data_IF_833811710467
#
_entry.id   IF_833811710467
#
_cell.length_a   1.000
_cell.length_b   1.000
_cell.length_c   1.000
_cell.angle_alpha   90.00
_cell.angle_beta   90.00
_cell.angle_gamma   90.00
#
_symmetry.space_group_name_H-M   'P 1'
#
loop_
_entity.id
_entity.type
_entity.pdbx_description
1 polymer ?
2 non-polymer ?
3 non-polymer ?
4 water ?
#
# COMPACT_ATOMS: atom_id res chain seq x y z
N UNK A 1 4.98 9.86 -42.10
CA UNK A 1 4.79 11.00 -41.14
C UNK A 1 6.04 11.25 -40.32
N UNK A 2 6.05 12.41 -39.66
CA UNK A 2 7.11 12.82 -38.77
C UNK A 2 6.55 13.42 -37.46
N UNK A 3 7.42 13.56 -36.48
CA UNK A 3 7.02 14.10 -35.18
C UNK A 3 8.23 14.68 -34.46
N UNK A 4 7.96 15.50 -33.46
CA UNK A 4 9.01 16.03 -32.58
C UNK A 4 9.76 14.89 -31.91
N UNK A 5 11.06 15.09 -31.77
CA UNK A 5 11.90 14.14 -31.08
C UNK A 5 11.95 14.46 -29.59
N UNK A 6 11.83 13.44 -28.76
CA UNK A 6 11.94 13.60 -27.31
C UNK A 6 13.31 13.19 -26.86
N UNK A 7 13.76 13.81 -25.76
CA UNK A 7 15.03 13.39 -25.16
C UNK A 7 14.95 12.09 -24.39
N UNK A 8 13.84 11.87 -23.71
CA UNK A 8 13.68 10.69 -22.90
C UNK A 8 12.84 9.68 -23.62
N UNK A 9 13.24 8.43 -23.53
CA UNK A 9 12.53 7.32 -24.14
C UNK A 9 12.27 6.28 -23.09
N UNK A 10 11.08 5.74 -23.13
CA UNK A 10 10.59 4.93 -22.04
C UNK A 10 11.54 3.82 -21.62
N UNK A 11 12.12 3.08 -22.57
CA UNK A 11 12.96 1.95 -22.12
C UNK A 11 14.22 2.47 -21.44
N UNK A 12 14.75 3.59 -21.88
CA UNK A 12 15.93 4.14 -21.20
C UNK A 12 15.57 4.62 -19.82
N UNK A 13 14.37 5.23 -19.71
CA UNK A 13 13.92 5.80 -18.42
C UNK A 13 13.71 4.73 -17.37
N UNK A 14 13.21 3.54 -17.76
CA UNK A 14 12.92 2.50 -16.76
C UNK A 14 14.11 1.61 -16.49
N UNK A 15 15.16 1.68 -17.27
CA UNK A 15 16.30 0.77 -17.12
C UNK A 15 16.90 0.92 -15.75
N UNK A 16 16.98 -0.19 -15.02
CA UNK A 16 17.49 -0.21 -13.66
C UNK A 16 16.60 0.36 -12.60
N UNK A 17 15.38 0.76 -12.99
CA UNK A 17 14.45 1.46 -12.14
C UNK A 17 13.17 0.67 -11.93
N UNK A 18 12.32 1.19 -11.05
CA UNK A 18 11.09 0.55 -10.69
C UNK A 18 9.91 1.14 -11.46
N UNK A 19 9.05 0.24 -11.96
CA UNK A 19 7.75 0.58 -12.54
C UNK A 19 6.71 0.15 -11.55
N UNK A 20 5.75 1.01 -11.22
CA UNK A 20 4.73 0.65 -10.29
C UNK A 20 3.39 0.48 -11.00
N UNK A 21 2.78 -0.67 -10.78
CA UNK A 21 1.48 -0.96 -11.31
C UNK A 21 0.38 -0.48 -10.38
N UNK A 22 -0.51 0.35 -10.89
CA UNK A 22 -1.57 1.02 -10.14
C UNK A 22 -2.88 0.58 -10.74
N UNK A 23 -3.37 -0.56 -10.28
CA UNK A 23 -4.58 -1.18 -10.80
C UNK A 23 -5.56 -1.50 -9.66
N UNK A 24 -6.83 -1.40 -10.01
CA UNK A 24 -7.90 -1.80 -9.09
C UNK A 24 -9.10 -2.13 -9.92
N UNK A 25 -9.38 -3.42 -10.06
CA UNK A 25 -10.49 -3.87 -10.92
C UNK A 25 -11.81 -3.71 -10.20
N UNK A 26 -12.93 -4.04 -10.87
CA UNK A 26 -14.21 -3.64 -10.38
C UNK A 26 -14.62 -4.34 -9.10
N UNK A 27 -13.96 -5.44 -8.78
CA UNK A 27 -14.22 -6.16 -7.53
C UNK A 27 -13.28 -5.76 -6.39
N UNK A 28 -12.51 -4.70 -6.56
CA UNK A 28 -11.49 -4.30 -5.60
C UNK A 28 -11.88 -2.99 -4.93
N UNK A 29 -11.45 -2.78 -3.70
CA UNK A 29 -11.90 -1.62 -2.94
C UNK A 29 -11.45 -0.28 -3.49
N UNK A 30 -10.34 -0.22 -4.20
CA UNK A 30 -9.80 1.07 -4.72
C UNK A 30 -10.20 1.35 -6.17
N UNK A 31 -11.21 0.62 -6.69
CA UNK A 31 -11.64 0.79 -8.10
C UNK A 31 -12.16 2.21 -8.37
N UNK A 32 -11.35 3.01 -9.05
CA UNK A 32 -11.61 4.43 -9.26
C UNK A 32 -10.41 5.05 -9.90
N UNK A 33 -10.60 5.73 -11.03
CA UNK A 33 -9.50 6.43 -11.65
C UNK A 33 -8.91 7.52 -10.72
N UNK A 34 -9.77 8.16 -9.95
CA UNK A 34 -9.33 9.16 -8.96
C UNK A 34 -8.29 8.54 -8.03
N UNK A 35 -8.61 7.37 -7.46
CA UNK A 35 -7.71 6.73 -6.51
C UNK A 35 -6.45 6.25 -7.21
N UNK A 36 -6.55 5.65 -8.40
CA UNK A 36 -5.35 5.21 -9.08
C UNK A 36 -4.43 6.38 -9.46
N UNK A 37 -4.99 7.52 -9.81
CA UNK A 37 -4.16 8.69 -10.06
C UNK A 37 -3.37 9.08 -8.81
N UNK A 38 -4.04 9.07 -7.68
CA UNK A 38 -3.39 9.40 -6.41
C UNK A 38 -2.32 8.35 -6.05
N UNK A 39 -2.59 7.06 -6.28
CA UNK A 39 -1.58 6.00 -6.10
C UNK A 39 -0.36 6.28 -6.96
N UNK A 40 -0.59 6.70 -8.22
CA UNK A 40 0.49 6.96 -9.14
C UNK A 40 1.31 8.17 -8.72
N UNK A 41 0.67 9.20 -8.17
CA UNK A 41 1.38 10.35 -7.62
C UNK A 41 2.28 9.87 -6.50
N UNK A 42 1.72 9.05 -5.63
CA UNK A 42 2.51 8.51 -4.49
C UNK A 42 3.71 7.74 -5.02
N UNK A 43 3.49 6.90 -6.02
CA UNK A 43 4.54 6.08 -6.59
C UNK A 43 5.62 7.01 -7.20
N UNK A 44 5.22 8.03 -7.94
CA UNK A 44 6.15 9.04 -8.51
C UNK A 44 7.01 9.68 -7.39
N UNK A 45 6.36 10.12 -6.33
CA UNK A 45 7.03 10.81 -5.23
C UNK A 45 7.93 9.89 -4.47
N UNK A 46 7.69 8.59 -4.54
CA UNK A 46 8.54 7.57 -3.97
C UNK A 46 9.66 7.06 -4.89
N UNK A 47 9.76 7.60 -6.10
CA UNK A 47 10.87 7.29 -7.00
C UNK A 47 10.54 6.39 -8.16
N UNK A 48 9.30 6.04 -8.40
CA UNK A 48 8.91 5.21 -9.57
C UNK A 48 9.27 5.93 -10.85
N UNK A 49 9.77 5.19 -11.85
CA UNK A 49 10.13 5.71 -13.15
C UNK A 49 9.01 5.71 -14.17
N UNK A 50 8.03 4.86 -13.95
CA UNK A 50 6.91 4.71 -14.86
C UNK A 50 5.79 3.98 -14.13
N UNK A 51 4.61 3.95 -14.75
CA UNK A 51 3.41 3.35 -14.16
C UNK A 51 2.84 2.32 -15.17
N UNK A 52 2.35 1.20 -14.66
CA UNK A 52 1.52 0.27 -15.42
C UNK A 52 0.10 0.42 -14.95
N UNK A 53 -0.85 0.57 -15.86
CA UNK A 53 -2.25 0.86 -15.51
C UNK A 53 -3.19 0.16 -16.45
N UNK A 54 -4.41 -0.05 -15.96
CA UNK A 54 -5.45 -0.78 -16.67
C UNK A 54 -6.64 0.11 -16.90
N UNK A 55 -7.10 0.10 -18.14
CA UNK A 55 -8.29 0.83 -18.58
C UNK A 55 -8.01 2.27 -18.97
N UNK A 56 -8.75 2.70 -19.98
CA UNK A 56 -8.58 4.02 -20.54
C UNK A 56 -8.73 5.10 -19.48
N UNK A 57 -9.75 5.02 -18.65
CA UNK A 57 -10.03 6.08 -17.70
C UNK A 57 -8.87 6.22 -16.69
N UNK A 58 -8.33 5.11 -16.19
CA UNK A 58 -7.23 5.20 -15.24
C UNK A 58 -5.97 5.68 -15.91
N UNK A 59 -5.72 5.19 -17.12
CA UNK A 59 -4.54 5.63 -17.84
C UNK A 59 -4.57 7.13 -18.09
N UNK A 60 -5.72 7.66 -18.51
CA UNK A 60 -5.82 9.08 -18.82
C UNK A 60 -5.62 9.92 -17.56
N UNK A 61 -6.19 9.45 -16.46
CA UNK A 61 -6.05 10.17 -15.19
C UNK A 61 -4.62 10.17 -14.70
N UNK A 62 -3.98 9.01 -14.75
CA UNK A 62 -2.58 8.91 -14.33
C UNK A 62 -1.66 9.76 -15.17
N UNK A 63 -1.87 9.75 -16.48
CA UNK A 63 -1.07 10.59 -17.34
C UNK A 63 -1.21 12.07 -16.97
N UNK A 64 -2.47 12.51 -16.74
CA UNK A 64 -2.81 13.91 -16.37
C UNK A 64 -2.15 14.36 -15.05
N UNK A 65 -2.14 13.50 -14.06
CA UNK A 65 -1.70 13.91 -12.74
C UNK A 65 -0.23 13.56 -12.41
N UNK A 66 0.43 12.73 -13.22
CA UNK A 66 1.85 12.38 -12.99
C UNK A 66 2.81 12.72 -14.13
N UNK A 67 2.32 12.68 -15.36
CA UNK A 67 3.18 12.85 -16.54
C UNK A 67 4.27 11.81 -16.66
N UNK A 68 4.11 10.66 -16.02
CA UNK A 68 5.06 9.57 -16.16
C UNK A 68 4.75 8.75 -17.37
N UNK A 69 5.74 8.05 -17.88
CA UNK A 69 5.48 7.02 -18.91
C UNK A 69 4.57 5.94 -18.39
N UNK A 70 3.72 5.42 -19.26
CA UNK A 70 2.71 4.44 -18.88
C UNK A 70 2.73 3.22 -19.76
N UNK A 71 2.75 2.06 -19.14
CA UNK A 71 2.44 0.77 -19.78
C UNK A 71 0.94 0.56 -19.58
N UNK A 72 0.20 0.64 -20.67
CA UNK A 72 -1.26 0.47 -20.58
C UNK A 72 -1.68 -0.91 -21.02
N UNK A 73 -2.72 -1.39 -20.35
CA UNK A 73 -3.46 -2.60 -20.72
C UNK A 73 -4.94 -2.37 -20.58
N UNK A 74 -5.72 -3.23 -21.22
CA UNK A 74 -7.13 -3.40 -20.90
C UNK A 74 -7.32 -4.86 -20.55
N UNK A 75 -7.84 -5.11 -19.38
CA UNK A 75 -8.17 -6.46 -18.91
C UNK A 75 -9.62 -6.71 -19.26
N UNK A 76 -9.92 -7.70 -20.09
CA UNK A 76 -11.28 -7.95 -20.55
C UNK A 76 -11.45 -9.43 -20.84
N UNK A 77 -12.50 -10.04 -20.29
CA UNK A 77 -12.80 -11.46 -20.52
C UNK A 77 -13.57 -11.57 -21.80
N UNK A 78 -13.27 -12.61 -22.54
CA UNK A 78 -14.02 -13.02 -23.71
C UNK A 78 -14.45 -14.46 -23.52
N UNK A 79 -15.64 -14.77 -24.01
CA UNK A 79 -16.17 -16.13 -23.86
C UNK A 79 -15.40 -17.22 -24.56
N UNK A 80 -14.65 -16.87 -25.60
CA UNK A 80 -13.95 -17.83 -26.45
C UNK A 80 -12.43 -17.85 -26.28
N UNK A 81 -11.93 -17.39 -25.14
CA UNK A 81 -10.50 -17.32 -24.93
C UNK A 81 -10.19 -17.27 -23.44
N UNK A 82 -9.03 -17.82 -23.06
CA UNK A 82 -8.53 -17.74 -21.70
C UNK A 82 -7.75 -16.43 -21.51
N UNK A 83 -7.42 -15.75 -22.60
CA UNK A 83 -6.62 -14.53 -22.57
C UNK A 83 -7.48 -13.32 -22.15
N UNK A 84 -6.97 -12.53 -21.20
CA UNK A 84 -7.68 -11.33 -20.74
C UNK A 84 -6.83 -10.05 -20.80
N UNK A 85 -5.50 -10.15 -20.91
CA UNK A 85 -4.67 -8.94 -20.96
C UNK A 85 -4.56 -8.49 -22.41
N UNK A 86 -5.30 -7.42 -22.76
CA UNK A 86 -5.37 -6.81 -24.08
C UNK A 86 -5.55 -7.89 -25.17
N UNK A 87 -6.71 -8.55 -25.15
CA UNK A 87 -6.84 -9.75 -25.97
C UNK A 87 -6.98 -9.53 -27.47
N UNK A 88 -7.56 -8.40 -27.89
CA UNK A 88 -7.94 -8.21 -29.29
C UNK A 88 -7.61 -6.82 -29.77
N UNK A 89 -7.74 -6.63 -31.08
CA UNK A 89 -7.53 -5.35 -31.69
C UNK A 89 -8.47 -4.28 -31.10
N UNK A 90 -9.66 -4.68 -30.65
CA UNK A 90 -10.57 -3.73 -30.04
C UNK A 90 -9.94 -3.05 -28.82
N UNK A 91 -9.28 -3.82 -27.95
CA UNK A 91 -8.58 -3.21 -26.81
C UNK A 91 -7.35 -2.42 -27.25
N UNK A 92 -6.57 -2.92 -28.20
CA UNK A 92 -5.46 -2.13 -28.72
C UNK A 92 -5.93 -0.74 -29.21
N UNK A 93 -7.01 -0.69 -29.97
CA UNK A 93 -7.54 0.56 -30.50
C UNK A 93 -8.02 1.48 -29.40
N UNK A 94 -8.67 0.92 -28.40
CA UNK A 94 -9.07 1.72 -27.23
C UNK A 94 -7.83 2.33 -26.55
N UNK A 95 -6.77 1.55 -26.36
CA UNK A 95 -5.54 2.07 -25.75
C UNK A 95 -4.79 3.09 -26.60
N UNK A 96 -4.90 2.96 -27.90
CA UNK A 96 -4.25 3.92 -28.79
C UNK A 96 -4.92 5.27 -28.79
N UNK A 97 -6.12 5.36 -28.21
CA UNK A 97 -6.77 6.65 -28.02
C UNK A 97 -6.23 7.37 -26.77
N UNK A 98 -5.45 6.67 -25.93
CA UNK A 98 -4.71 7.29 -24.86
C UNK A 98 -3.29 7.66 -25.26
N UNK A 99 -2.55 8.31 -24.37
CA UNK A 99 -1.18 8.66 -24.69
C UNK A 99 -0.17 7.67 -24.15
N UNK A 100 -0.61 6.49 -23.71
CA UNK A 100 0.35 5.57 -23.13
C UNK A 100 1.40 5.18 -24.15
N UNK A 101 2.65 5.19 -23.72
CA UNK A 101 3.80 5.01 -24.60
C UNK A 101 4.04 3.53 -24.92
N UNK A 102 3.62 2.63 -24.04
CA UNK A 102 3.79 1.19 -24.20
C UNK A 102 2.43 0.55 -23.95
N UNK A 103 2.15 -0.49 -24.71
CA UNK A 103 0.97 -1.33 -24.55
C UNK A 103 1.47 -2.73 -24.28
N UNK A 104 1.00 -3.32 -23.20
CA UNK A 104 1.30 -4.74 -22.87
C UNK A 104 0.14 -5.62 -23.28
N UNK A 105 0.48 -6.80 -23.78
CA UNK A 105 -0.57 -7.76 -24.13
C UNK A 105 -0.09 -9.17 -23.79
N UNK A 106 -1.05 -9.99 -23.41
CA UNK A 106 -0.80 -11.42 -23.26
C UNK A 106 -0.15 -11.91 -24.55
N UNK A 107 0.99 -12.57 -24.45
CA UNK A 107 1.68 -13.16 -25.58
C UNK A 107 1.92 -14.65 -25.37
N UNK A 108 0.98 -15.26 -24.67
CA UNK A 108 0.98 -16.68 -24.45
C UNK A 108 0.63 -17.41 -25.74
N UNK A 109 0.84 -18.73 -25.73
CA UNK A 109 0.63 -19.54 -26.93
C UNK A 109 -0.84 -19.83 -27.29
N UNK A 110 -1.75 -19.22 -26.56
CA UNK A 110 -3.13 -19.61 -26.49
C UNK A 110 -3.94 -18.86 -27.54
N UNK A 111 -5.08 -19.44 -27.92
CA UNK A 111 -5.95 -18.80 -28.89
C UNK A 111 -6.58 -17.54 -28.34
N UNK A 112 -6.61 -16.51 -29.17
CA UNK A 112 -7.23 -15.25 -28.82
C UNK A 112 -8.68 -15.22 -29.26
N UNK A 113 -9.46 -14.26 -28.70
CA UNK A 113 -10.83 -14.12 -29.19
C UNK A 113 -10.87 -13.83 -30.68
N UNK A 114 -11.93 -14.33 -31.31
CA UNK A 114 -12.17 -14.15 -32.73
C UNK A 114 -11.05 -14.76 -33.59
N UNK A 115 -10.22 -15.64 -33.02
CA UNK A 115 -9.08 -16.21 -33.76
C UNK A 115 -8.05 -15.17 -34.19
N UNK A 116 -8.00 -14.06 -33.48
CA UNK A 116 -7.03 -13.02 -33.79
C UNK A 116 -5.60 -13.44 -33.52
N UNK A 117 -4.68 -12.81 -34.22
CA UNK A 117 -3.27 -13.14 -34.15
C UNK A 117 -2.49 -12.02 -33.47
N UNK A 118 -1.72 -12.38 -32.46
CA UNK A 118 -0.98 -11.40 -31.70
C UNK A 118 -0.04 -10.58 -32.57
N UNK A 119 0.51 -11.14 -33.63
CA UNK A 119 1.35 -10.35 -34.53
C UNK A 119 0.63 -9.12 -35.09
N UNK A 120 -0.64 -9.27 -35.40
CA UNK A 120 -1.40 -8.15 -35.93
C UNK A 120 -1.56 -7.04 -34.91
N UNK A 121 -1.70 -7.43 -33.65
CA UNK A 121 -1.81 -6.48 -32.56
C UNK A 121 -0.48 -5.72 -32.38
N UNK A 122 0.63 -6.44 -32.38
CA UNK A 122 1.97 -5.85 -32.30
C UNK A 122 2.18 -4.85 -33.45
N UNK A 123 1.81 -5.27 -34.65
CA UNK A 123 1.99 -4.39 -35.80
C UNK A 123 1.15 -3.11 -35.68
N UNK A 124 -0.07 -3.22 -35.18
CA UNK A 124 -0.95 -2.06 -35.04
C UNK A 124 -0.42 -1.08 -33.99
N UNK A 125 0.16 -1.61 -32.92
CA UNK A 125 0.80 -0.80 -31.90
C UNK A 125 1.99 -0.05 -32.51
N UNK A 126 2.82 -0.74 -33.29
CA UNK A 126 4.01 -0.15 -33.91
C UNK A 126 3.62 0.89 -34.94
N UNK A 127 2.52 0.66 -35.63
CA UNK A 127 2.04 1.60 -36.66
C UNK A 127 1.73 2.99 -36.13
N UNK A 128 1.37 3.09 -34.85
CA UNK A 128 1.09 4.37 -34.19
C UNK A 128 2.27 4.84 -33.36
N UNK A 129 3.40 4.15 -33.50
CA UNK A 129 4.65 4.60 -32.87
C UNK A 129 4.78 4.28 -31.40
N UNK A 130 3.95 3.34 -30.92
CA UNK A 130 3.98 2.90 -29.54
C UNK A 130 4.89 1.67 -29.41
N UNK A 131 5.26 1.35 -28.17
CA UNK A 131 6.06 0.16 -27.89
C UNK A 131 5.11 -0.96 -27.46
N UNK A 132 5.55 -2.20 -27.64
CA UNK A 132 4.73 -3.37 -27.29
C UNK A 132 5.53 -4.21 -26.29
N UNK A 133 4.87 -4.56 -25.21
CA UNK A 133 5.39 -5.47 -24.19
C UNK A 133 4.61 -6.79 -24.26
N UNK A 134 5.35 -7.89 -24.24
CA UNK A 134 4.79 -9.24 -24.23
C UNK A 134 4.72 -9.75 -22.83
N UNK A 135 3.53 -9.92 -22.29
CA UNK A 135 3.30 -10.58 -21.00
C UNK A 135 3.29 -12.09 -21.26
N UNK A 136 4.23 -12.80 -20.66
CA UNK A 136 4.40 -14.24 -20.94
C UNK A 136 4.39 -15.05 -19.67
N UNK A 137 4.25 -16.35 -19.83
CA UNK A 137 4.25 -17.28 -18.69
C UNK A 137 5.37 -18.32 -18.70
N UNK A 138 5.99 -18.58 -19.84
CA UNK A 138 7.02 -19.63 -19.95
C UNK A 138 8.17 -19.10 -20.78
N UNK A 139 9.31 -19.79 -20.68
CA UNK A 139 10.50 -19.44 -21.44
C UNK A 139 10.26 -19.44 -22.93
N UNK A 140 9.62 -20.52 -23.41
CA UNK A 140 9.39 -20.59 -24.83
C UNK A 140 8.53 -19.45 -25.32
N UNK A 141 7.53 -19.04 -24.54
CA UNK A 141 6.69 -17.90 -24.91
C UNK A 141 7.54 -16.62 -25.00
N UNK A 142 8.49 -16.49 -24.08
CA UNK A 142 9.37 -15.31 -24.11
C UNK A 142 10.26 -15.27 -25.34
N UNK A 143 10.78 -16.44 -25.69
CA UNK A 143 11.61 -16.57 -26.90
C UNK A 143 10.80 -16.23 -28.16
N UNK A 144 9.57 -16.73 -28.25
CA UNK A 144 8.72 -16.42 -29.39
C UNK A 144 8.30 -14.95 -29.49
N UNK A 145 8.10 -14.29 -28.34
CA UNK A 145 7.72 -12.89 -28.35
C UNK A 145 8.74 -12.00 -29.06
N UNK A 146 10.00 -12.28 -28.84
CA UNK A 146 11.03 -11.56 -29.55
C UNK A 146 10.89 -11.75 -31.07
N UNK A 147 10.68 -12.98 -31.50
CA UNK A 147 10.51 -13.27 -32.93
C UNK A 147 9.33 -12.52 -33.54
N UNK A 148 8.29 -12.30 -32.74
CA UNK A 148 7.07 -11.62 -33.19
C UNK A 148 7.21 -10.08 -33.22
N UNK A 149 8.35 -9.55 -32.78
CA UNK A 149 8.60 -8.13 -32.88
C UNK A 149 8.31 -7.28 -31.64
N UNK A 150 8.04 -7.92 -30.51
CA UNK A 150 7.85 -7.19 -29.26
C UNK A 150 9.12 -6.43 -28.89
N UNK A 151 8.92 -5.31 -28.21
CA UNK A 151 10.04 -4.46 -27.80
C UNK A 151 10.64 -4.92 -26.47
N UNK A 152 9.83 -5.59 -25.66
CA UNK A 152 10.31 -6.12 -24.41
C UNK A 152 9.38 -7.23 -24.03
N UNK A 153 9.80 -8.04 -23.06
CA UNK A 153 9.02 -9.16 -22.57
C UNK A 153 8.95 -9.03 -21.06
N UNK A 154 7.83 -9.44 -20.48
CA UNK A 154 7.66 -9.39 -19.04
C UNK A 154 7.19 -10.74 -18.52
N UNK A 155 7.55 -11.06 -17.27
CA UNK A 155 7.20 -12.36 -16.73
C UNK A 155 5.83 -12.38 -16.00
N UNK A 156 5.01 -11.38 -16.31
CA UNK A 156 3.71 -11.14 -15.76
C UNK A 156 2.80 -12.33 -15.54
N UNK A 157 2.74 -13.20 -16.53
CA UNK A 157 1.74 -14.28 -16.52
C UNK A 157 2.27 -15.62 -16.00
N UNK A 158 3.53 -15.67 -15.57
CA UNK A 158 4.07 -16.89 -14.96
C UNK A 158 3.38 -17.20 -13.65
N UNK A 159 2.78 -18.38 -13.59
CA UNK A 159 1.92 -18.73 -12.47
C UNK A 159 0.46 -18.43 -12.67
N UNK A 160 0.12 -17.79 -13.78
CA UNK A 160 -1.25 -17.35 -14.09
C UNK A 160 -1.75 -18.04 -15.37
N UNK A 161 -1.04 -19.06 -15.82
CA UNK A 161 -1.53 -20.01 -16.83
C UNK A 161 -1.37 -21.42 -16.24
N UNK A 162 -2.20 -22.38 -16.69
CA UNK A 162 -2.22 -23.69 -16.04
C UNK A 162 -0.93 -24.47 -16.20
N UNK A 163 -0.21 -24.18 -17.25
CA UNK A 163 0.95 -24.96 -17.68
C UNK A 163 2.30 -24.31 -17.28
N UNK A 164 2.25 -23.12 -16.66
CA UNK A 164 3.45 -22.43 -16.23
C UNK A 164 3.70 -22.82 -14.78
N UNK A 165 4.86 -22.44 -14.26
CA UNK A 165 5.20 -22.84 -12.92
C UNK A 165 4.20 -22.24 -11.95
N UNK A 166 3.65 -23.08 -11.10
CA UNK A 166 2.72 -22.60 -10.07
C UNK A 166 3.49 -22.23 -8.81
N UNK A 167 3.37 -20.99 -8.39
CA UNK A 167 4.13 -20.49 -7.26
C UNK A 167 3.47 -19.26 -6.64
N UNK A 168 3.72 -19.05 -5.35
CA UNK A 168 3.26 -17.84 -4.68
C UNK A 168 4.37 -16.83 -4.52
N UNK A 169 5.52 -17.11 -5.14
CA UNK A 169 6.68 -16.19 -5.05
C UNK A 169 7.20 -15.81 -6.45
N UNK A 170 8.13 -14.87 -6.51
CA UNK A 170 8.62 -14.40 -7.79
C UNK A 170 9.22 -15.56 -8.54
N UNK A 171 8.98 -15.61 -9.84
CA UNK A 171 9.60 -16.60 -10.70
C UNK A 171 10.96 -16.10 -11.17
N UNK A 172 11.99 -16.30 -10.36
CA UNK A 172 13.35 -15.89 -10.70
C UNK A 172 13.96 -16.77 -11.76
N UNK A 173 13.61 -18.05 -11.80
CA UNK A 173 14.19 -18.96 -12.77
C UNK A 173 13.80 -18.53 -14.17
N UNK A 174 12.56 -18.18 -14.40
CA UNK A 174 12.14 -17.72 -15.72
C UNK A 174 12.90 -16.46 -16.10
N UNK A 175 13.03 -15.53 -15.17
CA UNK A 175 13.80 -14.34 -15.42
C UNK A 175 15.21 -14.68 -15.85
N UNK A 176 15.90 -15.53 -15.10
CA UNK A 176 17.29 -15.88 -15.44
C UNK A 176 17.38 -16.55 -16.79
N UNK A 177 16.45 -17.44 -17.06
CA UNK A 177 16.44 -18.16 -18.32
C UNK A 177 16.15 -17.27 -19.51
N UNK A 178 15.26 -16.29 -19.36
CA UNK A 178 15.03 -15.31 -20.44
C UNK A 178 16.26 -14.47 -20.68
N UNK A 179 16.90 -14.02 -19.61
CA UNK A 179 18.13 -13.24 -19.73
C UNK A 179 19.21 -14.05 -20.44
N UNK A 180 19.25 -15.37 -20.28
CA UNK A 180 20.20 -16.20 -21.03
C UNK A 180 19.93 -16.24 -22.54
N UNK A 181 18.70 -15.95 -22.97
CA UNK A 181 18.23 -16.39 -24.28
C UNK A 181 17.67 -15.31 -25.21
N UNK A 182 17.06 -14.28 -24.69
CA UNK A 182 16.53 -13.22 -25.56
C UNK A 182 17.41 -11.98 -25.51
N UNK A 183 17.34 -11.16 -26.55
CA UNK A 183 18.18 -9.97 -26.67
C UNK A 183 17.41 -8.71 -26.22
N UNK A 184 16.07 -8.78 -26.26
CA UNK A 184 15.27 -7.64 -25.93
C UNK A 184 15.16 -7.53 -24.41
N UNK A 185 14.84 -6.36 -23.87
CA UNK A 185 14.71 -6.22 -22.44
C UNK A 185 13.73 -7.20 -21.80
N UNK A 186 14.13 -7.73 -20.64
CA UNK A 186 13.32 -8.66 -19.85
C UNK A 186 12.94 -7.94 -18.56
N UNK A 187 11.63 -7.81 -18.35
CA UNK A 187 11.09 -7.13 -17.19
C UNK A 187 10.53 -8.16 -16.23
N UNK A 188 10.96 -8.10 -14.99
CA UNK A 188 10.43 -8.97 -13.95
C UNK A 188 9.15 -8.41 -13.42
N UNK A 189 8.09 -9.18 -13.53
CA UNK A 189 6.77 -8.73 -13.10
C UNK A 189 5.95 -9.90 -12.54
N UNK A 190 5.54 -9.81 -11.29
CA UNK A 190 4.72 -10.81 -10.66
C UNK A 190 5.24 -11.25 -9.30
N UNK A 191 4.51 -10.86 -8.26
CA UNK A 191 4.70 -11.36 -6.91
C UNK A 191 5.94 -10.86 -6.24
N UNK A 192 6.53 -9.75 -6.73
CA UNK A 192 7.61 -9.05 -6.01
C UNK A 192 7.03 -8.42 -4.76
N UNK A 193 7.36 -8.94 -3.59
CA UNK A 193 6.80 -8.47 -2.31
C UNK A 193 7.75 -7.62 -1.51
N UNK A 194 9.06 -7.81 -1.68
CA UNK A 194 10.03 -7.15 -0.78
C UNK A 194 11.09 -6.41 -1.57
N UNK A 195 11.69 -5.38 -0.96
CA UNK A 195 12.80 -4.74 -1.64
C UNK A 195 13.94 -5.72 -1.98
N UNK A 196 14.17 -6.70 -1.13
CA UNK A 196 15.21 -7.69 -1.39
C UNK A 196 14.95 -8.53 -2.63
N UNK A 197 13.69 -8.83 -2.89
CA UNK A 197 13.34 -9.55 -4.11
C UNK A 197 13.49 -8.66 -5.32
N UNK A 198 13.13 -7.39 -5.19
CA UNK A 198 13.34 -6.44 -6.28
C UNK A 198 14.83 -6.33 -6.65
N UNK A 199 15.68 -6.15 -5.65
CA UNK A 199 17.12 -6.09 -5.86
C UNK A 199 17.61 -7.34 -6.56
N UNK A 200 17.18 -8.50 -6.05
CA UNK A 200 17.53 -9.77 -6.64
C UNK A 200 17.16 -9.84 -8.13
N UNK A 201 15.98 -9.37 -8.50
CA UNK A 201 15.60 -9.40 -9.91
C UNK A 201 16.56 -8.61 -10.77
N UNK A 202 16.89 -7.40 -10.33
CA UNK A 202 17.85 -6.57 -11.06
C UNK A 202 19.22 -7.24 -11.10
N UNK A 203 19.63 -7.81 -9.98
CA UNK A 203 20.94 -8.47 -9.93
C UNK A 203 21.05 -9.65 -10.88
N UNK A 204 19.93 -10.32 -11.10
CA UNK A 204 19.82 -11.41 -12.06
C UNK A 204 19.73 -10.96 -13.52
N UNK A 205 19.74 -9.66 -13.77
CA UNK A 205 19.75 -9.10 -15.11
C UNK A 205 18.43 -8.64 -15.68
N UNK A 206 17.41 -8.54 -14.85
CA UNK A 206 16.20 -7.89 -15.27
C UNK A 206 16.53 -6.47 -15.74
N UNK A 207 15.95 -6.05 -16.85
CA UNK A 207 16.19 -4.70 -17.35
C UNK A 207 15.52 -3.67 -16.46
N UNK A 208 14.33 -4.03 -16.01
CA UNK A 208 13.53 -3.26 -15.08
C UNK A 208 12.61 -4.26 -14.40
N UNK A 209 11.78 -3.76 -13.49
CA UNK A 209 10.81 -4.58 -12.78
C UNK A 209 9.56 -3.83 -12.46
N UNK A 210 8.46 -4.57 -12.35
CA UNK A 210 7.15 -4.02 -12.03
C UNK A 210 6.67 -4.57 -10.71
N UNK A 211 6.29 -3.67 -9.81
CA UNK A 211 5.66 -4.01 -8.54
C UNK A 211 4.28 -3.40 -8.53
N UNK A 212 3.27 -4.25 -8.30
CA UNK A 212 1.92 -3.79 -8.19
C UNK A 212 1.34 -3.92 -6.82
N UNK A 213 0.79 -5.08 -6.50
CA UNK A 213 0.02 -5.21 -5.29
C UNK A 213 0.74 -4.89 -3.99
N UNK A 214 2.04 -5.18 -3.91
CA UNK A 214 2.82 -4.91 -2.72
C UNK A 214 2.92 -3.43 -2.43
N UNK A 215 2.56 -2.58 -3.41
CA UNK A 215 2.50 -1.10 -3.18
C UNK A 215 1.07 -0.59 -3.20
N UNK A 216 0.26 -1.02 -4.18
CA UNK A 216 -1.00 -0.40 -4.48
C UNK A 216 -2.29 -1.21 -4.16
N UNK A 217 -2.12 -2.40 -3.57
CA UNK A 217 -3.27 -3.18 -3.12
C UNK A 217 -3.21 -3.39 -1.61
N UNK A 218 -3.68 -2.39 -0.85
CA UNK A 218 -3.63 -2.52 0.59
C UNK A 218 -4.29 -3.77 1.15
N UNK A 219 -5.33 -4.28 0.47
CA UNK A 219 -5.91 -5.51 0.95
C UNK A 219 -4.91 -6.66 0.95
N UNK A 220 -4.15 -6.77 -0.14
CA UNK A 220 -3.14 -7.80 -0.26
C UNK A 220 -2.01 -7.61 0.73
N UNK A 221 -1.60 -6.36 0.95
CA UNK A 221 -0.49 -6.07 1.86
C UNK A 221 -0.94 -6.43 3.25
N UNK A 222 -2.17 -6.01 3.60
CA UNK A 222 -2.74 -6.32 4.91
C UNK A 222 -2.80 -7.84 5.12
N UNK A 223 -3.26 -8.58 4.11
CA UNK A 223 -3.37 -10.04 4.25
C UNK A 223 -2.01 -10.71 4.48
N UNK A 224 -0.97 -10.17 3.88
CA UNK A 224 0.33 -10.74 4.07
C UNK A 224 0.78 -10.54 5.52
N UNK A 225 0.42 -9.38 6.13
CA UNK A 225 0.60 -9.18 7.56
C UNK A 225 -0.25 -10.10 8.39
N UNK A 226 -1.57 -10.13 8.18
CA UNK A 226 -2.44 -10.93 9.05
C UNK A 226 -2.23 -12.42 8.88
N UNK A 227 -1.75 -12.86 7.72
CA UNK A 227 -1.46 -14.30 7.50
C UNK A 227 -0.38 -14.84 8.46
N UNK A 228 0.51 -13.99 8.97
CA UNK A 228 1.59 -14.48 9.82
C UNK A 228 1.12 -14.65 11.25
N UNK A 229 -0.02 -14.08 11.60
CA UNK A 229 -0.54 -14.14 12.98
C UNK A 229 -1.20 -15.49 13.29
N UNK B 1 -26.11 7.28 34.03
CA UNK B 1 -26.87 6.73 32.86
C UNK B 1 -26.56 5.28 32.54
N UNK B 2 -27.29 4.75 31.56
CA UNK B 2 -27.15 3.36 31.13
C UNK B 2 -27.28 3.21 29.62
N UNK B 3 -26.91 2.03 29.12
CA UNK B 3 -26.91 1.76 27.69
C UNK B 3 -26.98 0.26 27.42
N UNK B 4 -27.31 -0.11 26.17
CA UNK B 4 -27.31 -1.52 25.83
C UNK B 4 -25.89 -2.07 25.86
N UNK B 5 -25.79 -3.34 26.23
CA UNK B 5 -24.53 -4.00 26.31
C UNK B 5 -24.22 -4.63 24.98
N UNK B 6 -22.97 -4.51 24.58
CA UNK B 6 -22.48 -5.10 23.35
C UNK B 6 -21.70 -6.34 23.67
N UNK B 7 -21.71 -7.29 22.74
CA UNK B 7 -20.96 -8.50 22.95
C UNK B 7 -19.45 -8.29 22.76
N UNK B 8 -19.10 -7.46 21.79
CA UNK B 8 -17.70 -7.24 21.42
C UNK B 8 -17.22 -5.96 22.04
N UNK B 9 -16.00 -6.01 22.53
CA UNK B 9 -15.39 -4.88 23.17
C UNK B 9 -14.07 -4.67 22.51
N UNK B 10 -13.75 -3.43 22.19
CA UNK B 10 -12.60 -3.15 21.37
C UNK B 10 -11.28 -3.84 21.79
N UNK B 11 -10.93 -3.80 23.08
CA UNK B 11 -9.65 -4.39 23.46
C UNK B 11 -9.68 -5.91 23.27
N UNK B 12 -10.82 -6.52 23.46
CA UNK B 12 -10.91 -7.95 23.16
C UNK B 12 -10.79 -8.23 21.69
N UNK B 13 -11.42 -7.40 20.85
CA UNK B 13 -11.39 -7.57 19.40
C UNK B 13 -9.98 -7.47 18.83
N UNK B 14 -9.18 -6.55 19.36
CA UNK B 14 -7.86 -6.33 18.78
C UNK B 14 -6.81 -7.26 19.37
N UNK B 15 -7.09 -7.95 20.48
CA UNK B 15 -6.10 -8.81 21.11
C UNK B 15 -5.54 -9.84 20.16
N UNK B 16 -4.23 -9.83 19.95
CA UNK B 16 -3.56 -10.76 19.04
C UNK B 16 -3.74 -10.50 17.57
N UNK B 17 -4.42 -9.41 17.26
CA UNK B 17 -4.77 -9.07 15.89
C UNK B 17 -4.12 -7.77 15.46
N UNK B 18 -4.30 -7.45 14.18
CA UNK B 18 -3.70 -6.26 13.58
C UNK B 18 -4.71 -5.10 13.53
N UNK B 19 -4.26 -3.92 13.93
CA UNK B 19 -4.94 -2.66 13.74
C UNK B 19 -4.24 -1.93 12.61
N UNK B 20 -5.01 -1.48 11.63
CA UNK B 20 -4.39 -0.75 10.49
C UNK B 20 -4.68 0.75 10.62
N UNK B 21 -3.65 1.57 10.58
CA UNK B 21 -3.77 3.01 10.55
C UNK B 21 -3.91 3.52 9.10
N UNK B 22 -5.00 4.24 8.83
CA UNK B 22 -5.41 4.72 7.55
C UNK B 22 -5.46 6.24 7.67
N UNK B 23 -4.31 6.87 7.47
CA UNK B 23 -4.16 8.31 7.54
C UNK B 23 -3.47 8.87 6.32
N UNK B 24 -3.87 10.11 5.99
CA UNK B 24 -3.26 10.83 4.88
C UNK B 24 -3.51 12.30 5.12
N UNK B 25 -2.51 12.96 5.62
CA UNK B 25 -2.61 14.36 5.98
C UNK B 25 -2.58 15.22 4.73
N UNK B 26 -2.73 16.53 4.90
CA UNK B 26 -2.98 17.41 3.78
C UNK B 26 -1.88 17.51 2.73
N UNK B 27 -0.65 17.14 3.12
CA UNK B 27 0.48 17.10 2.23
C UNK B 27 0.75 15.72 1.64
N UNK B 28 -0.18 14.79 1.77
CA UNK B 28 0.03 13.42 1.30
C UNK B 28 -0.88 13.06 0.14
N UNK B 29 -0.38 12.20 -0.79
CA UNK B 29 -1.14 11.97 -1.99
C UNK B 29 -2.52 11.42 -1.85
N UNK B 30 -2.77 10.65 -0.83
CA UNK B 30 -4.09 9.99 -0.66
C UNK B 30 -5.05 10.79 0.20
N UNK B 31 -4.71 12.03 0.51
CA UNK B 31 -5.55 12.88 1.35
C UNK B 31 -6.95 13.02 0.78
N UNK B 32 -7.94 12.50 1.53
CA UNK B 32 -9.35 12.38 1.07
C UNK B 32 -10.04 11.44 2.03
N UNK B 33 -11.15 11.86 2.57
CA UNK B 33 -11.90 10.94 3.42
C UNK B 33 -12.41 9.77 2.63
N UNK B 34 -12.89 10.03 1.41
CA UNK B 34 -13.31 8.94 0.53
C UNK B 34 -12.21 7.92 0.38
N UNK B 35 -11.00 8.38 0.06
CA UNK B 35 -9.92 7.41 -0.15
C UNK B 35 -9.60 6.67 1.12
N UNK B 36 -9.54 7.35 2.27
CA UNK B 36 -9.25 6.65 3.51
C UNK B 36 -10.31 5.62 3.83
N UNK B 37 -11.55 5.90 3.52
CA UNK B 37 -12.59 4.92 3.65
C UNK B 37 -12.33 3.65 2.86
N UNK B 38 -11.96 3.82 1.59
CA UNK B 38 -11.67 2.70 0.71
C UNK B 38 -10.44 1.95 1.20
N UNK B 39 -9.42 2.67 1.70
CA UNK B 39 -8.26 1.98 2.27
C UNK B 39 -8.66 1.15 3.47
N UNK B 40 -9.58 1.65 4.30
CA UNK B 40 -10.05 0.92 5.48
C UNK B 40 -10.86 -0.31 5.09
N UNK B 41 -11.66 -0.22 4.02
CA UNK B 41 -12.35 -1.38 3.49
C UNK B 41 -11.34 -2.47 3.09
N UNK B 42 -10.32 -2.07 2.34
CA UNK B 42 -9.24 -2.98 1.90
C UNK B 42 -8.62 -3.64 3.13
N UNK B 43 -8.28 -2.86 4.13
CA UNK B 43 -7.74 -3.38 5.37
C UNK B 43 -8.67 -4.38 6.06
N UNK B 44 -9.96 -4.03 6.17
CA UNK B 44 -10.94 -4.95 6.72
C UNK B 44 -10.94 -6.28 5.95
N UNK B 45 -10.95 -6.20 4.63
CA UNK B 45 -11.03 -7.39 3.79
C UNK B 45 -9.77 -8.20 3.81
N UNK B 46 -8.65 -7.61 4.20
CA UNK B 46 -7.40 -8.32 4.45
C UNK B 46 -7.19 -8.78 5.88
N UNK B 47 -8.20 -8.61 6.72
CA UNK B 47 -8.19 -9.17 8.06
C UNK B 47 -7.92 -8.23 9.21
N UNK B 48 -7.89 -6.93 8.99
CA UNK B 48 -7.65 -5.96 10.07
C UNK B 48 -8.81 -6.05 11.04
N UNK B 49 -8.51 -5.96 12.32
CA UNK B 49 -9.51 -6.01 13.38
C UNK B 49 -10.07 -4.64 13.77
N UNK B 50 -9.31 -3.61 13.46
CA UNK B 50 -9.70 -2.24 13.82
C UNK B 50 -8.86 -1.29 12.98
N UNK B 51 -9.25 -0.03 13.00
CA UNK B 51 -8.62 1.02 12.21
C UNK B 51 -8.22 2.15 13.13
N UNK B 52 -7.06 2.74 12.89
CA UNK B 52 -6.68 4.00 13.51
C UNK B 52 -6.77 5.07 12.44
N UNK B 53 -7.39 6.19 12.78
CA UNK B 53 -7.72 7.21 11.81
C UNK B 53 -7.61 8.59 12.42
N UNK B 54 -7.42 9.59 11.57
CA UNK B 54 -7.13 10.98 11.97
C UNK B 54 -8.16 11.90 11.38
N UNK B 55 -8.70 12.75 12.24
CA UNK B 55 -9.64 13.77 11.86
C UNK B 55 -11.07 13.22 11.80
N UNK B 56 -12.00 14.12 12.08
CA UNK B 56 -13.43 13.77 12.23
C UNK B 56 -13.98 13.30 10.90
N UNK B 57 -13.59 13.92 9.82
CA UNK B 57 -14.15 13.52 8.53
C UNK B 57 -13.74 12.10 8.10
N UNK B 58 -12.46 11.78 8.25
CA UNK B 58 -12.01 10.44 7.93
C UNK B 58 -12.60 9.43 8.89
N UNK B 59 -12.60 9.72 10.19
CA UNK B 59 -13.20 8.80 11.16
C UNK B 59 -14.65 8.51 10.80
N UNK B 60 -15.44 9.55 10.55
CA UNK B 60 -16.86 9.33 10.24
C UNK B 60 -17.03 8.51 8.96
N UNK B 61 -16.24 8.77 7.93
CA UNK B 61 -16.32 8.01 6.69
C UNK B 61 -15.96 6.56 6.93
N UNK B 62 -14.84 6.30 7.60
CA UNK B 62 -14.44 4.92 7.88
C UNK B 62 -15.44 4.12 8.70
N UNK B 63 -16.00 4.78 9.69
CA UNK B 63 -17.00 4.14 10.53
C UNK B 63 -18.17 3.72 9.64
N UNK B 64 -18.63 4.64 8.78
CA UNK B 64 -19.78 4.36 7.93
C UNK B 64 -19.54 3.19 6.98
N UNK B 65 -18.39 3.16 6.33
CA UNK B 65 -18.15 2.23 5.24
C UNK B 65 -17.53 0.91 5.69
N UNK B 66 -17.05 0.83 6.94
CA UNK B 66 -16.47 -0.45 7.44
C UNK B 66 -17.13 -1.01 8.69
N UNK B 67 -17.70 -0.15 9.53
CA UNK B 67 -18.23 -0.54 10.83
C UNK B 67 -17.25 -1.27 11.72
N UNK B 68 -15.97 -1.03 11.51
CA UNK B 68 -14.92 -1.54 12.41
C UNK B 68 -14.73 -0.62 13.61
N UNK B 69 -14.19 -1.16 14.70
CA UNK B 69 -13.80 -0.29 15.77
C UNK B 69 -12.71 0.65 15.32
N UNK B 70 -12.74 1.88 15.83
CA UNK B 70 -11.78 2.91 15.49
C UNK B 70 -11.04 3.51 16.67
N UNK B 71 -9.72 3.67 16.53
CA UNK B 71 -8.92 4.53 17.37
C UNK B 71 -8.82 5.88 16.67
N UNK B 72 -9.41 6.91 17.25
CA UNK B 72 -9.44 8.22 16.63
C UNK B 72 -8.43 9.15 17.26
N UNK B 73 -7.80 9.96 16.42
CA UNK B 73 -6.95 11.07 16.86
C UNK B 73 -7.30 12.28 16.03
N UNK B 74 -6.91 13.44 16.52
CA UNK B 74 -6.77 14.65 15.69
C UNK B 74 -5.34 15.13 15.80
N UNK B 75 -4.68 15.28 14.66
CA UNK B 75 -3.32 15.79 14.61
C UNK B 75 -3.39 17.29 14.37
N UNK B 76 -2.84 18.09 15.28
CA UNK B 76 -3.01 19.53 15.15
C UNK B 76 -1.85 20.20 15.86
N UNK B 77 -1.21 21.15 15.16
CA UNK B 77 -0.10 21.90 15.72
C UNK B 77 -0.61 23.07 16.52
N UNK B 78 0.08 23.35 17.63
CA UNK B 78 -0.23 24.53 18.45
C UNK B 78 1.09 25.25 18.62
N UNK B 79 1.05 26.57 18.70
CA UNK B 79 2.27 27.39 18.72
C UNK B 79 3.03 27.24 20.03
N UNK B 80 2.34 26.78 21.09
CA UNK B 80 2.98 26.71 22.41
C UNK B 80 3.25 25.30 22.90
N UNK B 81 3.34 24.34 21.99
CA UNK B 81 3.60 22.97 22.40
C UNK B 81 4.21 22.19 21.28
N UNK B 82 4.99 21.17 21.63
CA UNK B 82 5.54 20.23 20.64
C UNK B 82 4.58 19.07 20.34
N UNK B 83 3.53 18.96 21.15
CA UNK B 83 2.56 17.86 21.04
C UNK B 83 1.59 18.16 19.91
N UNK B 84 1.30 17.16 19.09
CA UNK B 84 0.30 17.32 18.03
C UNK B 84 -0.73 16.21 17.97
N UNK B 85 -0.51 15.10 18.66
CA UNK B 85 -1.51 14.03 18.64
C UNK B 85 -2.54 14.28 19.76
N UNK B 86 -3.71 14.73 19.34
CA UNK B 86 -4.83 15.06 20.24
C UNK B 86 -4.35 15.91 21.42
N UNK B 87 -3.91 17.15 21.14
CA UNK B 87 -3.22 17.90 22.20
C UNK B 87 -4.06 18.48 23.32
N UNK B 88 -5.33 18.78 23.06
CA UNK B 88 -6.12 19.54 23.98
C UNK B 88 -7.54 19.01 24.06
N UNK B 89 -8.26 19.58 25.03
CA UNK B 89 -9.64 19.22 25.24
C UNK B 89 -10.47 19.56 24.00
N UNK B 90 -10.06 20.57 23.25
CA UNK B 90 -10.77 20.91 22.01
C UNK B 90 -10.81 19.71 21.07
N UNK B 91 -9.66 19.04 20.89
CA UNK B 91 -9.64 17.85 20.04
C UNK B 91 -10.39 16.66 20.63
N UNK B 92 -10.26 16.47 21.93
CA UNK B 92 -11.02 15.42 22.58
C UNK B 92 -12.53 15.58 22.33
N UNK B 93 -13.04 16.81 22.51
CA UNK B 93 -14.44 17.09 22.32
C UNK B 93 -14.86 16.85 20.89
N UNK B 94 -14.04 17.27 19.95
CA UNK B 94 -14.34 17.00 18.57
C UNK B 94 -14.43 15.49 18.29
N UNK B 95 -13.50 14.70 18.84
CA UNK B 95 -13.50 13.25 18.65
C UNK B 95 -14.69 12.58 19.32
N UNK B 96 -15.08 13.10 20.46
CA UNK B 96 -16.23 12.55 21.19
C UNK B 96 -17.57 12.73 20.45
N UNK B 97 -17.62 13.62 19.47
CA UNK B 97 -18.75 13.71 18.54
C UNK B 97 -18.77 12.68 17.42
N UNK B 98 -17.67 11.96 17.23
CA UNK B 98 -17.65 10.82 16.31
C UNK B 98 -18.05 9.59 17.14
N UNK B 99 -18.23 8.47 16.47
CA UNK B 99 -18.50 7.24 17.19
C UNK B 99 -17.26 6.42 17.50
N UNK B 100 -16.08 7.00 17.42
CA UNK B 100 -14.92 6.20 17.69
C UNK B 100 -14.88 5.69 19.13
N UNK B 101 -14.55 4.42 19.29
CA UNK B 101 -14.62 3.73 20.58
C UNK B 101 -13.41 4.06 21.46
N UNK B 102 -12.26 4.36 20.84
CA UNK B 102 -11.02 4.66 21.56
C UNK B 102 -10.48 5.97 20.98
N UNK B 103 -9.90 6.79 21.85
CA UNK B 103 -9.25 8.01 21.45
C UNK B 103 -7.81 7.85 21.90
N UNK B 104 -6.88 8.06 20.98
CA UNK B 104 -5.46 8.07 21.32
C UNK B 104 -4.97 9.50 21.44
N UNK B 105 -4.09 9.75 22.42
CA UNK B 105 -3.48 11.08 22.61
C UNK B 105 -2.00 10.94 22.99
N UNK B 106 -1.21 11.91 22.57
CA UNK B 106 0.14 12.04 23.06
C UNK B 106 0.06 12.03 24.60
N UNK B 107 0.83 11.14 25.22
CA UNK B 107 0.90 11.06 26.68
C UNK B 107 2.37 11.16 27.05
N UNK B 108 3.09 12.01 26.33
CA UNK B 108 4.47 12.26 26.67
C UNK B 108 4.57 13.20 27.88
N UNK B 109 5.80 13.33 28.38
CA UNK B 109 6.06 14.19 29.53
C UNK B 109 6.01 15.68 29.23
N UNK B 110 5.76 16.04 27.99
CA UNK B 110 5.92 17.40 27.54
C UNK B 110 4.70 18.26 27.86
N UNK B 111 4.94 19.56 27.92
CA UNK B 111 3.85 20.49 28.18
C UNK B 111 2.89 20.55 27.01
N UNK B 112 1.61 20.62 27.32
CA UNK B 112 0.56 20.67 26.31
C UNK B 112 0.19 22.13 25.99
N UNK B 113 -0.53 22.34 24.87
CA UNK B 113 -1.00 23.70 24.63
C UNK B 113 -1.87 24.21 25.76
N UNK B 114 -1.83 25.52 25.98
CA UNK B 114 -2.61 26.17 27.03
C UNK B 114 -2.27 25.63 28.42
N UNK B 115 -1.17 24.90 28.56
CA UNK B 115 -0.81 24.26 29.84
C UNK B 115 -1.78 23.21 30.35
N UNK B 116 -2.56 22.63 29.44
CA UNK B 116 -3.55 21.64 29.79
C UNK B 116 -2.88 20.38 30.29
N UNK B 117 -3.62 19.61 31.07
CA UNK B 117 -3.10 18.40 31.70
C UNK B 117 -3.73 17.15 31.10
N UNK B 118 -2.89 16.18 30.77
CA UNK B 118 -3.34 14.94 30.14
C UNK B 118 -4.39 14.18 30.97
N UNK B 119 -4.27 14.22 32.30
CA UNK B 119 -5.29 13.59 33.14
C UNK B 119 -6.73 14.12 32.87
N UNK B 120 -6.88 15.42 32.65
CA UNK B 120 -8.18 16.00 32.34
C UNK B 120 -8.74 15.45 31.03
N UNK B 121 -7.86 15.22 30.06
CA UNK B 121 -8.27 14.66 28.80
C UNK B 121 -8.76 13.22 28.99
N UNK B 122 -7.99 12.42 29.71
CA UNK B 122 -8.38 11.03 29.98
C UNK B 122 -9.72 10.96 30.69
N UNK B 123 -9.91 11.82 31.68
CA UNK B 123 -11.13 11.82 32.46
C UNK B 123 -12.33 12.16 31.59
N UNK B 124 -12.14 13.10 30.66
CA UNK B 124 -13.25 13.48 29.77
C UNK B 124 -13.61 12.35 28.80
N UNK B 125 -12.60 11.65 28.29
CA UNK B 125 -12.86 10.49 27.46
C UNK B 125 -13.62 9.44 28.24
N UNK B 126 -13.20 9.21 29.46
CA UNK B 126 -13.88 8.25 30.29
C UNK B 126 -15.29 8.67 30.70
N UNK B 127 -15.49 9.98 30.90
CA UNK B 127 -16.82 10.47 31.24
C UNK B 127 -17.87 10.17 30.16
N UNK B 128 -17.44 10.00 28.91
CA UNK B 128 -18.34 9.58 27.82
C UNK B 128 -18.29 8.09 27.53
N UNK B 129 -17.63 7.31 28.38
CA UNK B 129 -17.62 5.87 28.20
C UNK B 129 -16.73 5.34 27.09
N UNK B 130 -15.78 6.16 26.60
CA UNK B 130 -14.80 5.76 25.60
C UNK B 130 -13.48 5.31 26.27
N UNK B 131 -12.67 4.59 25.50
CA UNK B 131 -11.37 4.13 25.92
C UNK B 131 -10.33 5.16 25.58
N UNK B 132 -9.28 5.26 26.37
CA UNK B 132 -8.14 6.17 26.08
C UNK B 132 -6.86 5.37 25.86
N UNK B 133 -6.15 5.68 24.78
CA UNK B 133 -4.87 5.09 24.43
C UNK B 133 -3.79 6.14 24.59
N UNK B 134 -2.75 5.79 25.32
CA UNK B 134 -1.62 6.70 25.58
C UNK B 134 -0.53 6.45 24.55
N UNK B 135 -0.33 7.41 23.66
CA UNK B 135 0.79 7.30 22.72
C UNK B 135 2.01 7.84 23.46
N UNK B 136 2.97 6.97 23.70
CA UNK B 136 4.18 7.30 24.49
C UNK B 136 5.47 7.11 23.71
N UNK B 137 6.56 7.62 24.28
CA UNK B 137 7.87 7.48 23.67
C UNK B 137 8.91 6.78 24.53
N UNK B 138 8.70 6.72 25.83
CA UNK B 138 9.64 6.08 26.76
C UNK B 138 8.94 5.16 27.74
N UNK B 139 9.74 4.32 28.38
CA UNK B 139 9.26 3.47 29.44
C UNK B 139 8.56 4.26 30.52
N UNK B 140 9.20 5.35 30.96
CA UNK B 140 8.69 6.12 32.07
C UNK B 140 7.36 6.76 31.73
N UNK B 141 7.21 7.15 30.48
CA UNK B 141 5.92 7.72 30.03
C UNK B 141 4.81 6.69 30.05
N UNK B 142 5.16 5.47 29.67
CA UNK B 142 4.23 4.36 29.75
C UNK B 142 3.76 4.05 31.16
N UNK B 143 4.71 4.02 32.08
CA UNK B 143 4.42 3.75 33.47
C UNK B 143 3.48 4.83 34.02
N UNK B 144 3.78 6.08 33.68
CA UNK B 144 2.94 7.16 34.14
C UNK B 144 1.56 7.12 33.51
N UNK B 145 1.50 6.75 32.23
CA UNK B 145 0.21 6.67 31.56
C UNK B 145 -0.71 5.67 32.28
N UNK B 146 -0.18 4.53 32.68
CA UNK B 146 -0.96 3.56 33.45
C UNK B 146 -1.45 4.17 34.73
N UNK B 147 -0.58 4.90 35.43
CA UNK B 147 -0.96 5.54 36.68
C UNK B 147 -2.05 6.56 36.49
N UNK B 148 -2.08 7.21 35.34
CA UNK B 148 -3.09 8.23 35.06
C UNK B 148 -4.43 7.61 34.66
N UNK B 149 -4.48 6.30 34.47
CA UNK B 149 -5.74 5.62 34.20
C UNK B 149 -6.06 5.40 32.73
N UNK B 150 -5.07 5.52 31.85
CA UNK B 150 -5.25 5.11 30.47
C UNK B 150 -5.65 3.63 30.41
N UNK B 151 -6.46 3.28 29.44
CA UNK B 151 -6.82 1.89 29.20
C UNK B 151 -5.76 1.04 28.51
N UNK B 152 -4.86 1.68 27.77
CA UNK B 152 -3.78 0.98 27.08
C UNK B 152 -2.74 2.02 26.71
N UNK B 153 -1.55 1.51 26.39
CA UNK B 153 -0.42 2.33 25.96
C UNK B 153 0.03 1.85 24.61
N UNK B 154 0.54 2.77 23.79
CA UNK B 154 1.11 2.43 22.51
C UNK B 154 2.48 3.06 22.33
N UNK B 155 3.36 2.38 21.58
CA UNK B 155 4.74 2.85 21.43
C UNK B 155 4.91 3.85 20.28
N UNK B 156 3.78 4.42 19.85
CA UNK B 156 3.67 5.34 18.74
C UNK B 156 4.73 6.39 18.61
N UNK B 157 5.11 7.02 19.73
CA UNK B 157 5.97 8.17 19.66
C UNK B 157 7.45 7.87 19.95
N UNK B 158 7.79 6.61 20.11
CA UNK B 158 9.19 6.26 20.27
C UNK B 158 9.94 6.60 18.98
N UNK B 159 10.96 7.44 19.12
CA UNK B 159 11.76 7.91 18.00
C UNK B 159 11.22 9.19 17.43
N UNK B 160 10.11 9.71 17.99
CA UNK B 160 9.48 10.92 17.51
C UNK B 160 9.46 12.01 18.60
N UNK B 161 10.22 11.78 19.67
CA UNK B 161 10.56 12.77 20.67
C UNK B 161 12.08 12.79 20.82
N UNK B 162 12.65 13.96 21.16
CA UNK B 162 14.12 14.04 21.14
C UNK B 162 14.84 13.19 22.18
N UNK B 163 14.15 12.82 23.25
CA UNK B 163 14.74 12.11 24.39
C UNK B 163 14.46 10.62 24.35
N UNK B 164 13.76 10.13 23.31
CA UNK B 164 13.49 8.71 23.18
C UNK B 164 14.52 8.13 22.23
N UNK B 165 14.54 6.82 22.10
CA UNK B 165 15.46 6.15 21.18
C UNK B 165 15.27 6.59 19.74
N UNK B 166 16.35 7.03 19.12
CA UNK B 166 16.34 7.44 17.73
C UNK B 166 16.62 6.21 16.86
N UNK B 167 15.67 5.88 15.99
CA UNK B 167 15.72 4.63 15.21
C UNK B 167 14.86 4.76 13.97
N UNK B 168 15.26 4.05 12.92
CA UNK B 168 14.44 3.92 11.75
C UNK B 168 13.70 2.58 11.68
N UNK B 169 13.77 1.82 12.75
CA UNK B 169 13.08 0.54 12.78
C UNK B 169 12.28 0.42 14.05
N UNK B 170 11.48 -0.63 14.14
CA UNK B 170 10.57 -0.81 15.25
C UNK B 170 11.38 -0.81 16.54
N UNK B 171 10.86 -0.11 17.54
CA UNK B 171 11.45 -0.14 18.89
C UNK B 171 10.92 -1.32 19.69
N UNK B 172 11.57 -2.48 19.51
CA UNK B 172 11.24 -3.68 20.26
C UNK B 172 11.71 -3.60 21.71
N UNK B 173 12.79 -2.85 21.96
CA UNK B 173 13.30 -2.73 23.32
C UNK B 173 12.29 -2.09 24.25
N UNK B 174 11.68 -0.99 23.80
CA UNK B 174 10.66 -0.32 24.59
C UNK B 174 9.46 -1.24 24.85
N UNK B 175 9.04 -1.93 23.79
CA UNK B 175 7.96 -2.91 23.91
C UNK B 175 8.27 -3.95 24.99
N UNK B 176 9.47 -4.52 24.95
CA UNK B 176 9.91 -5.54 25.93
C UNK B 176 9.89 -4.99 27.34
N UNK B 177 10.44 -3.80 27.52
CA UNK B 177 10.46 -3.17 28.86
C UNK B 177 9.08 -2.86 29.41
N UNK B 178 8.17 -2.38 28.55
CA UNK B 178 6.81 -2.03 28.98
C UNK B 178 6.04 -3.25 29.42
N UNK B 179 6.11 -4.35 28.65
CA UNK B 179 5.29 -5.52 28.95
C UNK B 179 5.71 -6.17 30.26
N UNK B 180 6.95 -6.00 30.68
CA UNK B 180 7.35 -6.57 31.95
C UNK B 180 7.06 -5.65 33.13
N UNK B 181 6.56 -4.45 32.87
CA UNK B 181 6.36 -3.42 33.87
C UNK B 181 4.89 -3.03 34.04
N UNK B 182 4.20 -2.72 32.95
CA UNK B 182 2.80 -2.29 33.09
C UNK B 182 1.83 -3.47 32.92
N UNK B 183 0.64 -3.35 33.52
CA UNK B 183 -0.35 -4.41 33.47
C UNK B 183 -1.37 -4.20 32.37
N UNK B 184 -1.59 -2.94 31.98
CA UNK B 184 -2.52 -2.64 30.93
C UNK B 184 -1.96 -3.09 29.58
N UNK B 185 -2.81 -3.28 28.59
CA UNK B 185 -2.33 -3.64 27.26
C UNK B 185 -1.27 -2.69 26.70
N UNK B 186 -0.22 -3.27 26.12
CA UNK B 186 0.83 -2.53 25.43
C UNK B 186 0.75 -2.84 23.96
N UNK B 187 0.49 -1.81 23.18
CA UNK B 187 0.35 -1.94 21.73
C UNK B 187 1.61 -1.46 21.02
N UNK B 188 2.14 -2.28 20.13
CA UNK B 188 3.33 -1.91 19.39
C UNK B 188 2.90 -1.11 18.16
N UNK B 189 3.39 0.11 18.07
CA UNK B 189 3.06 1.01 16.98
C UNK B 189 4.22 1.90 16.61
N UNK B 190 4.61 1.83 15.35
CA UNK B 190 5.69 2.65 14.78
C UNK B 190 6.73 1.84 14.01
N UNK B 191 6.75 2.07 12.71
CA UNK B 191 7.78 1.56 11.82
C UNK B 191 7.79 0.04 11.63
N UNK B 192 6.65 -0.63 11.87
CA UNK B 192 6.55 -2.04 11.54
C UNK B 192 6.43 -2.12 10.02
N UNK B 193 7.43 -2.70 9.38
CA UNK B 193 7.48 -2.77 7.92
C UNK B 193 7.18 -4.15 7.36
N UNK B 194 7.40 -5.23 8.13
CA UNK B 194 7.30 -6.57 7.59
C UNK B 194 6.43 -7.46 8.45
N UNK B 195 5.80 -8.47 7.83
CA UNK B 195 5.10 -9.44 8.63
C UNK B 195 5.95 -10.02 9.74
N UNK B 196 7.22 -10.26 9.49
CA UNK B 196 8.10 -10.88 10.45
C UNK B 196 8.27 -9.98 11.69
N UNK B 197 8.33 -8.67 11.47
CA UNK B 197 8.36 -7.71 12.58
C UNK B 197 7.05 -7.69 13.39
N UNK B 198 5.92 -7.78 12.69
CA UNK B 198 4.63 -7.88 13.36
C UNK B 198 4.54 -9.08 14.25
N UNK B 199 4.94 -10.23 13.70
CA UNK B 199 4.98 -11.47 14.44
C UNK B 199 5.88 -11.36 15.69
N UNK B 200 7.05 -10.77 15.51
CA UNK B 200 7.99 -10.55 16.63
C UNK B 200 7.40 -9.68 17.72
N UNK B 201 6.67 -8.63 17.35
CA UNK B 201 6.06 -7.77 18.33
C UNK B 201 5.09 -8.56 19.18
N UNK B 202 4.26 -9.37 18.52
CA UNK B 202 3.29 -10.17 19.26
C UNK B 202 4.00 -11.20 20.11
N UNK B 203 5.06 -11.80 19.59
CA UNK B 203 5.80 -12.84 20.33
C UNK B 203 6.47 -12.29 21.58
N UNK B 204 6.82 -11.00 21.54
CA UNK B 204 7.39 -10.31 22.68
C UNK B 204 6.35 -9.81 23.68
N UNK B 205 5.07 -10.07 23.41
CA UNK B 205 4.01 -9.77 24.39
C UNK B 205 3.21 -8.53 24.08
N UNK B 206 3.38 -7.93 22.89
CA UNK B 206 2.48 -6.87 22.51
C UNK B 206 1.06 -7.42 22.54
N UNK B 207 0.14 -6.66 23.11
CA UNK B 207 -1.25 -7.09 23.15
C UNK B 207 -1.89 -7.09 21.77
N UNK B 208 -1.55 -6.05 21.01
CA UNK B 208 -1.92 -5.87 19.62
C UNK B 208 -0.85 -5.01 18.97
N UNK B 209 -1.00 -4.67 17.71
CA UNK B 209 -0.03 -3.86 17.01
C UNK B 209 -0.76 -3.07 15.96
N UNK B 210 -0.20 -1.89 15.63
CA UNK B 210 -0.74 -0.97 14.61
C UNK B 210 0.30 -0.83 13.51
N UNK B 211 -0.10 -1.08 12.27
CA UNK B 211 0.71 -0.82 11.06
C UNK B 211 -0.02 0.22 10.28
N UNK B 212 0.66 1.32 9.96
CA UNK B 212 0.11 2.36 9.13
C UNK B 212 0.78 2.42 7.77
N UNK B 213 1.91 3.10 7.68
CA UNK B 213 2.47 3.39 6.37
C UNK B 213 2.84 2.22 5.52
N UNK B 214 3.25 1.10 6.13
CA UNK B 214 3.63 -0.08 5.35
C UNK B 214 2.44 -0.67 4.65
N UNK B 215 1.21 -0.24 4.97
CA UNK B 215 0.02 -0.67 4.26
C UNK B 215 -0.62 0.47 3.48
N UNK B 216 -0.71 1.66 4.09
CA UNK B 216 -1.56 2.72 3.58
C UNK B 216 -0.84 3.97 3.09
N UNK B 217 0.48 3.95 3.05
CA UNK B 217 1.25 5.08 2.45
C UNK B 217 2.07 4.51 1.30
N UNK B 218 1.43 4.37 0.15
CA UNK B 218 2.18 3.87 -1.02
C UNK B 218 3.46 4.65 -1.37
N UNK B 219 3.55 5.94 -1.06
CA UNK B 219 4.78 6.67 -1.28
C UNK B 219 5.91 6.09 -0.45
N UNK B 220 5.63 5.80 0.81
CA UNK B 220 6.61 5.24 1.73
C UNK B 220 6.98 3.82 1.31
N UNK B 221 6.01 3.05 0.87
CA UNK B 221 6.24 1.67 0.47
C UNK B 221 7.11 1.68 -0.78
N UNK B 222 6.77 2.54 -1.73
CA UNK B 222 7.54 2.72 -2.94
C UNK B 222 9.00 3.06 -2.63
N UNK B 223 9.16 4.06 -1.76
CA UNK B 223 10.48 4.50 -1.39
C UNK B 223 11.30 3.39 -0.80
N UNK B 224 10.71 2.52 -0.01
CA UNK B 224 11.48 1.42 0.57
C UNK B 224 11.94 0.49 -0.56
N UNK B 225 11.15 0.34 -1.63
CA UNK B 225 11.59 -0.40 -2.81
C UNK B 225 12.68 0.28 -3.58
N UNK B 226 12.50 1.56 -3.89
CA UNK B 226 13.45 2.27 -4.74
C UNK B 226 14.78 2.53 -3.99
N UNK B 227 14.73 2.65 -2.66
CA UNK B 227 15.95 2.88 -1.87
C UNK B 227 16.95 1.74 -2.05
N UNK B 228 16.48 0.53 -2.33
CA UNK B 228 17.42 -0.60 -2.49
C UNK B 228 18.14 -0.63 -3.83
N UNK B 229 17.66 0.10 -4.82
CA UNK B 229 18.23 0.12 -6.16
C UNK B 229 19.44 1.05 -6.31
X LIG C 1 -1.28 -9.43 -13.61
X LIG C 1 2.11 -7.83 -8.84
X LIG C 1 -0.89 -7.41 -14.79
X LIG C 1 -0.98 -6.22 -15.06
X LIG C 1 -1.69 -8.05 -13.73
X LIG C 1 -1.73 -7.26 -12.44
X LIG C 1 -2.80 -7.79 -11.66
X LIG C 1 -0.48 -7.36 -11.57
X LIG C 1 -0.76 -6.58 -10.37
X LIG C 1 0.76 -6.77 -12.16
X LIG C 1 1.17 -7.73 -13.17
X LIG C 1 1.92 -6.64 -11.19
X LIG C 1 2.08 -7.83 -10.40
X LIG C 1 -2.10 -10.42 -13.94
X LIG C 1 -3.24 -10.20 -14.39
X LIG C 1 -1.63 -11.81 -13.68
X LIG C 1 2.14 -9.31 -8.47
X LIG C 1 3.32 -7.08 -8.40
X LIG C 1 0.80 -7.20 -8.41
X LIG D 1 -6.59 -3.46 -2.23
X LIG E 1 2.44 8.62 14.20
X LIG E 1 3.51 3.53 11.12
X LIG E 1 0.09 8.09 14.64
X LIG E 1 -1.08 7.90 14.38
X LIG E 1 1.10 8.67 13.65
X LIG E 1 0.95 7.97 12.33
X LIG E 1 1.61 8.85 11.41
X LIG E 1 1.58 6.62 12.11
X LIG E 1 1.35 6.25 10.72
X LIG E 1 0.99 5.53 13.02
X LIG E 1 1.41 5.81 14.38
X LIG E 1 1.43 4.13 12.61
X LIG E 1 2.84 4.07 12.45
X LIG E 1 3.11 9.75 14.45
X LIG E 1 2.64 10.86 14.21
X LIG E 1 4.51 9.58 14.94
X LIG E 1 4.98 3.75 11.34
X LIG E 1 3.22 2.06 11.00
X LIG E 1 2.95 4.35 9.97
X LIG F 1 1.43 7.81 0.38
#
# INVERSE_FOLDING_TARGET
GSSHHHHHHMLDVVKGNLIVSCQALSDEPLHSSFIMGRMAIAAKQGGAAAIRAQGVNDINEIKEVTKLPIIGIIARNYDDSEIYITPTMKEVDELLKTDCEMIALDATKRKRPNGENVKDLVDAIHAKGRLAMADISTLEEGIEAEKLGFDCVSTTLSGYTPYSKQSNSVDFELLEELVKTVKIPVICEGRINTPEELKKALDLGAYSAVVGGAITRPQQITKRFTDIL
GSSHHHHHHMLDVVKGNLIVSCQALSDEPLHSSFIMGRMAIAAKQGGAAAIRAQGVNDINEIKEVTKLPIIGIIARNYDDSEIYITPTMKEVDELLKTDCEMIALDATKRKRPNGENVKDLVDAIHAKGRLAMADISTLEEGIEAEKLGFDCVSTTLSGYTPYSKQSNSVDFELLEELVKTVKIPVICEGRINTPEELKKALDLGAYSAVVGGAITRPQQITKRFTDIL
LRY N P C1 O1 C2 C3 O3 C4 O4 C5 O5 C6 O6 C7 O7 C8 OP1 OP2 OP3
CL CL
LRY N P C1 O1 C2 C3 O3 C4 O4 C5 O5 C6 O6 C7 O7 C8 OP1 OP2 OP3
CL CL
#
